data_IF_309942179432
#
_entry.id   IF_309942179432
#
_cell.length_a   1.000
_cell.length_b   1.000
_cell.length_c   1.000
_cell.angle_alpha   90.00
_cell.angle_beta   90.00
_cell.angle_gamma   90.00
#
_symmetry.space_group_name_H-M   'P 1'
#
loop_
_entity.id
_entity.type
_entity.pdbx_description
1 polymer ?
#
# COMPACT_ATOMS: atom_id res chain seq x y z
N UNK A 1 -10.62 -5.00 -21.76
CA UNK A 1 -9.86 -3.92 -20.97
C UNK A 1 -10.44 -2.70 -20.38
N UNK A 2 -10.69 -2.17 -19.33
CA UNK A 2 -10.99 -0.71 -18.76
C UNK A 2 -10.35 0.27 -19.68
N UNK A 3 -10.88 1.34 -20.57
CA UNK A 3 -9.89 1.91 -20.56
C UNK A 3 -9.94 3.52 -19.81
N UNK A 4 -8.79 4.21 -19.59
CA UNK A 4 -9.11 4.99 -18.53
C UNK A 4 -8.93 6.52 -19.34
N UNK A 5 -9.49 7.62 -19.80
CA UNK A 5 -9.15 8.97 -19.77
C UNK A 5 -8.95 9.56 -18.63
N UNK A 6 -7.85 10.47 -18.79
CA UNK A 6 -7.48 11.48 -17.64
C UNK A 6 -6.69 12.18 -18.09
N UNK A 7 -7.01 14.01 -18.35
CA UNK A 7 -6.54 14.81 -18.71
C UNK A 7 -5.07 15.05 -18.10
N UNK A 8 -4.20 15.59 -18.49
CA UNK A 8 -2.18 16.25 -18.13
C UNK A 8 -2.36 17.67 -18.57
N UNK A 9 -1.57 18.02 -18.33
CA UNK A 9 -0.78 19.26 -18.81
C UNK A 9 0.31 19.15 -19.65
N UNK A 10 0.28 19.55 -20.90
CA UNK A 10 0.93 19.66 -22.07
C UNK A 10 2.01 19.34 -21.98
N UNK A 11 2.73 20.31 -20.87
CA UNK A 11 4.31 20.29 -20.16
C UNK A 11 4.36 18.79 -19.79
N UNK A 12 3.91 18.02 -18.78
CA UNK A 12 4.27 16.91 -18.64
C UNK A 12 3.91 15.75 -19.59
N UNK A 13 2.93 16.04 -20.68
CA UNK A 13 2.90 14.89 -21.48
C UNK A 13 4.00 14.98 -22.47
N UNK A 14 5.05 16.26 -22.79
CA UNK A 14 6.10 16.45 -23.44
C UNK A 14 7.51 15.67 -22.57
N UNK A 15 7.48 15.83 -21.57
CA UNK A 15 8.51 15.47 -20.75
C UNK A 15 8.70 13.83 -20.74
N UNK A 16 7.31 13.11 -20.03
CA UNK A 16 7.45 11.70 -20.19
C UNK A 16 7.25 11.42 -21.67
N UNK A 17 6.81 11.99 -22.97
CA UNK A 17 7.40 11.07 -23.72
C UNK A 17 8.78 11.03 -24.07
N UNK A 18 9.45 12.30 -24.06
CA UNK A 18 10.83 12.28 -23.86
C UNK A 18 11.35 11.42 -23.11
N UNK A 19 11.07 11.08 -22.16
CA UNK A 19 11.63 9.57 -21.10
C UNK A 19 10.94 8.38 -21.47
N UNK A 20 10.10 8.37 -22.50
CA UNK A 20 9.03 7.16 -23.10
C UNK A 20 10.23 6.59 -24.14
N UNK A 21 10.70 7.46 -25.08
CA UNK A 21 11.54 7.50 -26.43
C UNK A 21 13.15 7.14 -25.48
N UNK A 22 13.50 7.27 -24.78
CA UNK A 22 14.53 7.14 -24.00
C UNK A 22 14.33 6.25 -23.74
N UNK A 23 13.96 5.31 -23.33
CA UNK A 23 13.57 4.41 -22.60
C UNK A 23 13.18 2.87 -23.15
N UNK A 24 12.96 2.84 -24.97
CA UNK A 24 12.18 2.37 -25.85
C UNK A 24 11.18 1.95 -25.36
N UNK A 25 10.00 2.77 -24.16
CA UNK A 25 8.33 2.50 -23.99
C UNK A 25 7.52 3.58 -24.65
N UNK A 26 6.19 2.96 -24.48
CA UNK A 26 5.50 4.18 -24.65
C UNK A 26 4.36 4.69 -23.21
N UNK A 27 4.05 5.53 -23.44
CA UNK A 27 3.19 6.50 -22.14
C UNK A 27 2.59 5.66 -21.41
N UNK A 28 1.65 5.02 -22.51
CA UNK A 28 0.96 4.04 -21.84
C UNK A 28 1.18 2.75 -20.75
N UNK A 29 2.59 2.13 -21.44
CA UNK A 29 2.97 1.35 -21.04
C UNK A 29 3.75 1.35 -19.31
N UNK A 30 4.38 3.23 -19.63
CA UNK A 30 4.85 3.46 -18.66
C UNK A 30 3.67 4.08 -17.49
N UNK A 31 2.57 4.34 -17.61
CA UNK A 31 1.04 4.33 -16.61
C UNK A 31 0.90 3.24 -16.25
N UNK A 32 0.75 2.49 -17.11
CA UNK A 32 0.11 1.03 -16.89
C UNK A 32 1.29 0.43 -15.83
N UNK A 33 2.56 0.19 -16.36
CA UNK A 33 3.76 0.06 -14.94
C UNK A 33 3.30 0.79 -13.83
N UNK A 34 3.66 2.35 -13.77
CA UNK A 34 3.26 2.81 -12.36
C UNK A 34 1.64 2.39 -11.82
N UNK A 35 0.93 2.48 -12.44
CA UNK A 35 -0.59 2.03 -11.66
C UNK A 35 -0.55 0.63 -11.08
N UNK A 36 0.38 -0.33 -11.67
CA UNK A 36 0.36 -1.58 -11.28
C UNK A 36 1.59 -1.58 -10.43
N UNK A 37 2.90 -0.77 -10.44
CA UNK A 37 3.62 -0.49 -8.99
C UNK A 37 2.70 0.17 -8.17
N UNK A 38 1.83 0.84 -7.85
CA UNK A 38 1.39 1.34 -6.73
C UNK A 38 0.08 0.29 -6.52
N UNK A 39 -0.62 -0.36 -6.77
CA UNK A 39 -1.51 -1.57 -6.28
C UNK A 39 -0.77 -2.74 -5.76
N UNK A 40 0.52 -2.86 -6.40
CA UNK A 40 1.52 -4.21 -5.35
C UNK A 40 2.50 -3.69 -4.32
N UNK A 41 2.52 -2.25 -4.40
CA UNK A 41 3.05 -1.49 -2.66
C UNK A 41 1.63 -1.90 -1.47
N UNK A 42 0.59 -0.81 -2.30
CA UNK A 42 -0.13 -1.20 -1.04
C UNK A 42 -0.59 -2.67 -0.67
N UNK A 43 -0.89 -3.51 -1.40
CA UNK A 43 -0.79 -5.60 -1.19
C UNK A 43 0.25 -5.59 -0.40
N UNK A 44 1.53 -5.38 -0.70
CA UNK A 44 2.97 -5.84 0.01
C UNK A 44 2.82 -4.90 1.49
N UNK A 45 2.09 -3.74 1.45
CA UNK A 45 2.00 -2.89 3.07
C UNK A 45 1.48 -4.00 3.81
N UNK A 46 -0.16 -4.51 3.27
CA UNK A 46 -1.22 -4.73 3.99
C UNK A 46 -0.44 -5.87 4.38
N UNK A 47 0.14 -6.93 3.38
CA UNK A 47 0.56 -8.02 4.30
C UNK A 47 1.31 -8.62 5.14
N UNK A 48 2.71 -6.99 4.81
CA UNK A 48 3.64 -6.77 6.12
C UNK A 48 3.14 -6.63 7.39
N UNK A 49 2.01 -5.50 7.27
CA UNK A 49 1.46 -5.13 8.60
C UNK A 49 0.54 -6.55 8.99
N UNK A 50 -0.09 -7.34 8.44
CA UNK A 50 -0.20 -8.33 9.01
C UNK A 50 0.26 -9.74 9.37
N UNK A 51 2.06 -9.64 8.96
CA UNK A 51 2.83 -10.26 9.48
C UNK A 51 3.52 -9.84 10.83
N UNK A 52 3.29 -8.57 10.43
CA UNK A 52 4.18 -7.63 12.02
C UNK A 52 2.86 -8.17 12.79
N UNK A 53 1.28 -8.02 12.84
CA UNK A 53 0.12 -8.64 13.60
C UNK A 53 0.26 -9.80 14.05
N UNK A 54 0.30 -10.67 13.27
CA UNK A 54 0.14 -12.06 14.03
C UNK A 54 1.47 -12.51 15.13
N UNK A 55 2.69 -12.16 14.32
CA UNK A 55 4.31 -11.93 14.96
C UNK A 55 4.21 -11.29 16.67
N UNK A 56 2.86 -10.19 16.67
CA UNK A 56 2.82 -9.88 17.84
C UNK A 56 1.85 -10.51 18.74
N UNK A 57 1.06 -10.93 17.98
CA UNK A 57 0.49 -12.04 18.64
C UNK A 57 0.80 -13.24 19.21
N UNK A 58 1.64 -14.03 18.62
CA UNK A 58 2.66 -15.40 18.93
C UNK A 58 3.34 -14.76 19.99
N UNK A 59 4.04 -13.49 20.05
CA UNK A 59 4.96 -13.01 21.18
C UNK A 59 4.29 -12.73 22.51
N UNK A 60 3.75 -11.83 22.27
CA UNK A 60 3.01 -10.91 23.17
C UNK A 60 1.55 -12.01 23.98
N UNK A 61 0.95 -12.68 23.01
CA UNK A 61 0.01 -13.61 23.96
C UNK A 61 0.46 -14.11 25.15
N UNK A 62 -0.48 -13.83 25.89
CA UNK A 62 0.03 -14.68 27.56
C UNK A 62 -1.60 -15.44 27.60
N UNK A 63 -1.48 -15.78 28.66
CA UNK A 63 -2.68 -16.46 29.31
C UNK A 63 -2.96 -15.18 30.32
N UNK A 64 -4.53 -14.41 30.03
CA UNK A 64 -4.91 -13.31 30.79
C UNK A 64 -5.66 -13.77 31.69
N UNK A 65 -5.33 -14.79 32.04
CA UNK A 65 -6.49 -15.96 33.26
C UNK A 65 -8.01 -15.80 33.16
N UNK A 66 -8.63 -15.83 34.15
CA UNK A 66 -10.13 -15.82 33.89
C UNK A 66 -10.50 -14.36 34.66
N UNK A 67 -10.02 -13.38 34.76
CA UNK A 67 -10.16 -12.31 35.37
C UNK A 67 -10.40 -11.37 33.86
N UNK A 68 -11.77 -11.07 33.95
CA UNK A 68 -12.62 -10.01 32.88
C UNK A 68 -12.05 -8.82 33.19
N UNK A 69 -11.04 -8.17 32.77
CA UNK A 69 -10.82 -6.83 32.35
C UNK A 69 -11.65 -6.09 32.21
N UNK A 70 -12.77 -4.86 33.01
CA UNK A 70 -13.47 -3.90 32.44
C UNK A 70 -12.45 -2.30 32.50
N UNK A 71 -13.25 -1.47 31.29
CA UNK A 71 -12.59 -0.32 31.48
C UNK A 71 -11.92 0.50 32.70
N UNK A 72 -12.81 0.09 33.82
CA UNK A 72 -12.83 1.08 35.33
C UNK A 72 -12.20 0.12 35.88
N UNK A 73 -11.68 -1.18 35.13
CA UNK A 73 -10.55 -1.86 36.58
C UNK A 73 -9.30 -1.58 36.00
N UNK A 74 -9.06 -1.05 34.48
CA UNK A 74 -7.53 -0.90 33.93
C UNK A 74 -7.33 0.69 33.83
N UNK A 75 -8.16 1.32 34.47
CA UNK A 75 -7.83 2.88 35.22
C UNK A 75 -7.26 2.78 36.75
N UNK A 76 -6.27 2.60 37.04
CA UNK A 76 -6.00 2.86 38.54
C UNK A 76 -5.59 4.34 38.26
N UNK A 77 -6.43 5.42 39.46
CA UNK A 77 -5.94 6.26 39.75
C UNK A 77 -5.23 6.42 40.84
#
# INVERSE_FOLDING_TARGET
MPNITFSLDEETIRKVRKIALEKDTTLTALVRDFLSSVAKRDEQKKKTALKKFKASFKTLSRDMGSRKWTRESLYER
#
